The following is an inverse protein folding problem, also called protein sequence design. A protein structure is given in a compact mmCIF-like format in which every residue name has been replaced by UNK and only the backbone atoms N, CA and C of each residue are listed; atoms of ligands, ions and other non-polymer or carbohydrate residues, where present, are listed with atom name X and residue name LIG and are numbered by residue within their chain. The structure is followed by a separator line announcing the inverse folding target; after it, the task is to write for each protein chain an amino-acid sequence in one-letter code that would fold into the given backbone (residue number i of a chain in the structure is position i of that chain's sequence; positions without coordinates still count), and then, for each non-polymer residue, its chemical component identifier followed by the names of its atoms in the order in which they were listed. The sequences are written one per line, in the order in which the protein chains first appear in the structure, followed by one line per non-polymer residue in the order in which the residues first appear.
data_IF_457056490775
#
_entry.id   IF_457056490775
#
_cell.length_a   1.000
_cell.length_b   1.000
_cell.length_c   1.000
_cell.angle_alpha   90.00
_cell.angle_beta   90.00
_cell.angle_gamma   90.00
#
_symmetry.space_group_name_H-M   'P 1'
#
loop_
_entity.id
_entity.type
_entity.pdbx_description
1 polymer ?
#
# COMPACT_ATOMS: atom_id res chain seq x y z
N UNK A 1 8.28 7.17 2.49
CA UNK A 1 7.86 6.72 1.24
C UNK A 1 6.16 6.77 1.07
N UNK A 2 5.53 6.72 -0.45
CA UNK A 2 4.39 6.35 -0.65
C UNK A 2 3.61 5.46 -1.63
N UNK A 3 2.42 4.28 -0.96
CA UNK A 3 1.53 3.45 -2.18
C UNK A 3 0.82 3.69 -2.00
N UNK A 4 -0.13 3.74 -3.04
CA UNK A 4 -1.78 3.23 -3.25
C UNK A 4 -2.27 2.38 -3.54
N UNK A 5 -3.59 2.15 -3.61
CA UNK A 5 -4.41 0.91 -3.88
C UNK A 5 -5.86 1.43 -4.73
N UNK A 6 -6.66 0.82 -5.86
CA UNK A 6 -7.51 1.37 -6.25
C UNK A 6 -8.53 -0.38 -6.66
N UNK A 7 -9.52 -0.01 -6.16
CA UNK A 7 -10.59 -1.01 -6.52
C UNK A 7 -11.90 -0.86 -7.09
N UNK A 8 -11.81 -1.09 -8.54
CA UNK A 8 -13.23 -0.76 -8.97
C UNK A 8 -13.96 -1.73 -8.60
N UNK A 9 -15.08 -1.12 -8.03
CA UNK A 9 -16.29 -2.25 -7.54
C UNK A 9 -16.68 -2.93 -8.81
N UNK A 10 -17.30 -2.46 -9.51
CA UNK A 10 -17.85 -3.24 -10.55
C UNK A 10 -17.26 -4.66 -11.17
N UNK A 11 -15.93 -4.16 -11.36
CA UNK A 11 -14.98 -5.24 -11.51
C UNK A 11 -14.63 -6.00 -10.45
N UNK A 12 -14.80 -5.42 -9.56
CA UNK A 12 -14.19 -6.69 -8.47
C UNK A 12 -15.41 -7.36 -8.51
N UNK A 13 -16.75 -7.08 -8.74
CA UNK A 13 -18.11 -8.05 -8.22
C UNK A 13 -18.37 -8.91 -9.40
N UNK A 14 -17.43 -8.68 -10.40
CA UNK A 14 -17.82 -9.45 -11.64
C UNK A 14 -16.67 -10.58 -11.70
N UNK A 15 -15.19 -10.30 -11.31
CA UNK A 15 -13.92 -11.27 -10.90
C UNK A 15 -14.04 -12.00 -9.82
N UNK A 16 -14.68 -11.28 -8.69
CA UNK A 16 -14.35 -12.04 -7.33
C UNK A 16 -15.26 -12.06 -6.56
N UNK A 17 -15.79 -13.55 -5.90
CA UNK A 17 -16.27 -13.61 -4.90
C UNK A 17 -15.80 -13.79 -3.92
N UNK A 18 -16.09 -12.68 -2.69
CA UNK A 18 -15.23 -12.40 -1.67
C UNK A 18 -16.13 -13.37 -0.64
N UNK A 19 -17.29 -14.32 -0.86
CA UNK A 19 -17.93 -14.64 -0.20
C UNK A 19 -17.53 -16.46 -0.59
N UNK A 20 -16.87 -16.74 -1.42
CA UNK A 20 -16.17 -18.14 -1.62
C UNK A 20 -15.32 -18.52 -0.77
N UNK A 21 -15.58 -19.82 0.16
CA UNK A 21 -14.90 -20.30 1.33
C UNK A 21 -13.80 -20.34 0.93
N UNK A 22 -12.44 -19.98 1.91
CA UNK A 22 -11.23 -19.81 2.51
C UNK A 22 -10.52 -18.36 1.62
N UNK A 23 -11.82 -16.95 1.14
CA UNK A 23 -11.37 -16.27 0.45
C UNK A 23 -10.69 -15.18 1.58
N UNK A 24 -11.35 -15.22 2.84
CA UNK A 24 -11.42 -14.29 4.01
C UNK A 24 -10.34 -14.91 4.60
N UNK A 25 -10.20 -15.63 4.71
CA UNK A 25 -8.90 -16.57 5.65
C UNK A 25 -7.46 -16.65 5.06
N UNK A 26 -7.42 -16.20 3.89
CA UNK A 26 -6.10 -16.30 2.97
C UNK A 26 -5.50 -15.01 3.05
N UNK A 27 -6.51 -13.87 3.03
CA UNK A 27 -6.28 -12.49 2.77
C UNK A 27 -5.97 -12.01 4.91
N UNK A 28 -7.04 -12.42 5.14
CA UNK A 28 -7.13 -10.89 6.72
C UNK A 28 -6.43 -12.21 7.97
N UNK A 29 -6.53 -11.14 8.70
CA UNK A 29 -6.49 -12.04 10.43
C UNK A 29 -7.55 -12.23 10.69
N UNK A 30 -7.81 -12.87 11.98
CA UNK A 30 -8.96 -13.16 12.66
C UNK A 30 -9.69 -11.86 13.12
N UNK A 31 -8.57 -10.70 13.45
CA UNK A 31 -9.61 -9.86 13.52
C UNK A 31 -10.37 -8.35 12.55
N UNK A 32 -9.56 -8.87 11.48
CA UNK A 32 -9.81 -8.38 10.31
C UNK A 32 -11.45 -8.95 9.61
N UNK A 33 -11.23 -10.29 9.49
CA UNK A 33 -12.55 -10.97 9.72
C UNK A 33 -13.75 -10.45 10.17
N UNK A 34 -13.19 -10.46 11.62
CA UNK A 34 -14.34 -9.75 12.40
C UNK A 34 -14.93 -8.95 12.31
N UNK A 35 -14.10 -7.68 11.84
CA UNK A 35 -14.66 -6.39 11.07
C UNK A 35 -15.72 -6.20 10.08
N UNK A 36 -14.91 -7.46 8.85
CA UNK A 36 -15.91 -7.50 7.79
C UNK A 36 -17.61 -8.32 8.24
N UNK A 37 -17.02 -9.34 9.16
CA UNK A 37 -18.58 -9.95 9.21
C UNK A 37 -19.39 -9.08 10.28
N UNK A 38 -19.15 -8.39 11.08
CA UNK A 38 -19.85 -7.44 12.00
C UNK A 38 -20.29 -5.53 11.09
N UNK A 39 -19.72 -5.85 10.03
CA UNK A 39 -19.74 -4.34 8.98
C UNK A 39 -21.25 -4.38 8.68
N UNK A 40 -21.86 -3.33 8.50
CA UNK A 40 -23.26 -2.99 7.49
C UNK A 40 -23.15 -3.31 6.51
N UNK A 41 -21.60 -3.12 5.83
CA UNK A 41 -21.94 -3.44 3.69
C UNK A 41 -20.34 -4.02 4.46
N UNK A 42 -20.19 -5.60 4.62
CA UNK A 42 -19.30 -6.67 4.44
C UNK A 42 -18.38 -6.56 3.29
N UNK A 43 -19.14 -6.35 1.84
CA UNK A 43 -18.40 -6.14 0.71
C UNK A 43 -17.77 -4.73 0.48
N UNK A 44 -17.55 -3.80 1.05
CA UNK A 44 -17.35 -2.74 1.16
C UNK A 44 -16.13 -2.86 1.98
N UNK A 45 -16.03 -3.38 3.30
CA UNK A 45 -15.47 -3.55 4.61
C UNK A 45 -14.44 -4.91 3.70
N UNK A 46 -14.40 -5.64 2.85
CA UNK A 46 -13.51 -6.55 2.28
C UNK A 46 -12.10 -5.45 1.42
N UNK A 47 -13.18 -4.89 0.70
CA UNK A 47 -12.43 -3.91 -0.61
C UNK A 47 -11.56 -3.11 0.24
N UNK A 48 -11.87 -2.08 0.91
CA UNK A 48 -11.32 -1.21 2.12
C UNK A 48 -9.89 -1.73 2.74
N UNK A 49 -10.28 -2.71 3.54
CA UNK A 49 -9.06 -3.73 3.96
C UNK A 49 -8.12 -4.00 3.27
N UNK A 50 -8.44 -4.75 1.63
CA UNK A 50 -7.57 -5.32 0.81
C UNK A 50 -6.86 -4.00 -0.22
N UNK A 51 -7.41 -3.02 -0.12
CA UNK A 51 -6.42 -1.74 -0.92
C UNK A 51 -5.86 -1.05 0.17
N UNK A 52 -6.31 -1.41 1.24
CA UNK A 52 -5.02 -0.39 2.37
C UNK A 52 -3.84 -1.51 2.65
N UNK A 53 -4.28 -2.95 2.69
CA UNK A 53 -2.56 -3.89 2.72
C UNK A 53 -2.18 -3.53 1.15
N UNK A 54 -2.55 -3.94 0.04
CA UNK A 54 -2.16 -3.48 -1.21
C UNK A 54 -1.20 -2.20 -1.43
N UNK A 55 -1.76 -1.23 -0.43
CA UNK A 55 -1.17 0.08 -0.63
C UNK A 55 0.11 0.28 0.47
N UNK A 56 -0.05 -0.70 1.59
CA UNK A 56 0.93 -0.55 2.56
C UNK A 56 1.97 -1.65 1.79
N UNK A 57 1.92 -2.73 0.91
CA UNK A 57 2.81 -3.69 0.67
C UNK A 57 3.54 -2.96 -0.06
N UNK A 58 2.79 -2.00 -0.99
CA UNK A 58 3.75 -1.37 -2.08
C UNK A 58 4.98 -0.36 -1.47
N UNK A 59 4.64 0.17 -0.19
CA UNK A 59 5.68 0.73 0.90
C UNK A 59 7.15 -0.47 1.55
N UNK A 60 6.02 -1.53 1.92
CA UNK A 60 7.21 -2.56 1.98
C UNK A 60 7.80 -3.05 1.61
N UNK A 61 7.20 -3.25 0.07
CA UNK A 61 8.34 -3.57 -1.33
C UNK A 61 9.45 -2.79 -1.59
N UNK A 62 9.18 -1.29 -1.53
CA UNK A 62 10.08 -0.34 -2.07
C UNK A 62 10.94 -0.19 -1.14
N UNK A 63 10.60 -0.69 0.45
CA UNK A 63 11.94 0.00 1.43
C UNK A 63 12.48 -1.57 1.43
N UNK A 64 12.34 -2.66 1.05
CA UNK A 64 12.96 -3.86 1.82
C UNK A 64 13.32 -4.96 0.23
N UNK A 65 12.79 -4.41 -0.92
CA UNK A 65 12.70 -4.77 -2.19
C UNK A 65 12.33 -6.76 -2.21
N UNK A 66 11.73 -6.92 -0.69
CA UNK A 66 10.79 -8.27 -1.12
C UNK A 66 9.90 -8.06 -1.61
N UNK A 67 9.19 -9.13 -2.56
CA UNK A 67 8.57 -9.42 -3.39
C UNK A 67 7.82 -10.93 -2.51
N UNK A 68 6.75 -10.45 -1.69
CA UNK A 68 6.14 -12.01 -1.28
C UNK A 68 4.56 -11.68 -1.60
N UNK A 69 4.09 -12.19 -1.65
CA UNK A 69 2.84 -12.85 -1.45
C UNK A 69 2.34 -12.99 -0.09
N UNK A 70 2.15 -12.33 1.17
CA UNK A 70 1.62 -12.58 2.30
C UNK A 70 0.70 -11.46 2.79
N UNK A 71 -0.45 -11.37 2.63
CA UNK A 71 -1.54 -10.23 3.10
C UNK A 71 -2.12 -10.19 4.56
N UNK A 72 -1.74 -11.23 5.07
CA UNK A 72 -1.55 -11.43 6.92
C UNK A 72 -0.29 -11.02 7.54
N UNK A 73 0.11 -10.84 6.40
CA UNK A 73 1.41 -9.63 7.36
C UNK A 73 1.15 -8.20 8.03
N UNK A 74 0.37 -8.07 6.91
CA UNK A 74 0.05 -6.40 6.84
C UNK A 74 -1.37 -6.64 7.67
N UNK A 75 -1.79 -5.75 9.12
CA UNK A 75 -2.51 -5.90 9.60
C UNK A 75 -3.54 -4.04 9.75
N UNK A 76 -4.81 -4.08 9.59
CA UNK A 76 -5.67 -3.24 8.99
C UNK A 76 -6.43 -2.81 10.63
N UNK A 77 -6.55 -1.88 11.80
CA UNK A 77 -7.08 -1.79 13.16
C UNK A 77 -8.43 -1.91 13.14
N UNK A 78 -9.54 -0.92 11.94
CA UNK A 78 -10.34 -0.46 11.88
C UNK A 78 -10.85 -0.25 10.52
N UNK A 79 -12.14 0.22 10.10
CA UNK A 79 -12.40 0.75 8.56
C UNK A 79 -13.07 1.98 8.32
N UNK A 80 -12.02 2.77 9.44
CA UNK A 80 -12.04 3.95 9.06
C UNK A 80 -11.29 4.45 7.81
N UNK A 81 -12.18 6.12 7.56
CA UNK A 81 -11.45 6.20 5.86
C UNK A 81 -9.83 6.92 6.73
N UNK A 82 -9.35 7.10 7.73
CA UNK A 82 -7.75 7.23 8.09
C UNK A 82 -7.75 6.34 8.75
N UNK A 83 -6.84 5.79 9.09
CA UNK A 83 -5.98 4.54 10.04
C UNK A 83 -4.40 4.21 9.60
N UNK A 84 -3.97 3.00 10.14
CA UNK A 84 -3.06 2.70 10.21
C UNK A 84 -3.30 1.38 9.87
N UNK A 85 -1.65 0.95 8.97
CA UNK A 85 -1.85 -0.24 8.56
C UNK A 85 -0.59 -1.05 9.39
N UNK A 86 0.03 -1.95 9.70
CA UNK A 86 0.64 -2.49 10.67
C UNK A 86 1.57 -3.43 10.24
N UNK A 87 2.71 -3.93 10.08
CA UNK A 87 3.46 -4.87 9.80
C UNK A 87 5.27 -4.97 10.01
N UNK A 88 5.19 -5.90 11.02
CA UNK A 88 6.40 -6.42 12.07
C UNK A 88 6.69 -5.36 13.13
N UNK A 89 7.81 -4.47 13.24
CA UNK A 89 7.68 -3.24 13.74
C UNK A 89 7.50 -1.90 13.20
N UNK A 90 6.71 -2.04 11.94
CA UNK A 90 7.33 -0.90 10.84
C UNK A 90 4.91 -0.06 11.11
N UNK A 91 4.57 0.80 10.52
CA UNK A 91 3.24 1.39 10.49
C UNK A 91 3.07 1.98 9.30
N UNK A 92 2.24 1.99 8.44
CA UNK A 92 2.44 3.58 7.42
C UNK A 92 0.59 3.87 7.78
N UNK A 93 0.37 5.34 7.71
CA UNK A 93 -1.11 5.71 7.67
C UNK A 93 -1.87 5.47 6.37
N UNK A 94 -2.60 5.50 6.42
CA UNK A 94 -4.17 5.11 5.52
C UNK A 94 -4.48 6.33 5.04
N UNK A 95 -5.60 6.71 4.33
CA UNK A 95 -6.40 7.36 3.68
C UNK A 95 -7.27 6.68 2.50
N UNK A 96 -8.23 6.41 2.80
CA UNK A 96 -9.26 5.74 1.99
C UNK A 96 -10.72 6.39 1.68
N UNK A 97 -10.84 6.65 0.09
CA UNK A 97 -11.51 7.22 -0.11
C UNK A 97 -12.50 6.13 -0.84
N UNK A 98 -14.03 5.91 -0.34
CA UNK A 98 -15.26 4.88 -0.70
C UNK A 98 -16.16 5.50 -1.35
N UNK A 99 -15.97 5.10 -3.01
CA UNK A 99 -17.39 5.89 -3.61
C UNK A 99 -18.62 4.98 -4.14
N UNK A 100 -19.38 5.06 -4.82
CA UNK A 100 -20.31 3.61 -5.50
C UNK A 100 -19.75 3.29 -6.48
N UNK A 101 -18.35 3.66 -6.87
CA UNK A 101 -17.99 3.30 -8.23
C UNK A 101 -16.63 2.61 -7.48
N UNK A 102 -15.83 2.81 -6.72
CA UNK A 102 -14.28 2.65 -6.46
C UNK A 102 -14.37 2.65 -4.77
N UNK A 103 -13.46 2.17 -4.43
CA UNK A 103 -12.16 2.35 -3.43
C UNK A 103 -11.11 2.73 -3.32
N UNK A 104 -9.80 4.01 -2.97
CA UNK A 104 -9.36 4.00 -3.40
C UNK A 104 -8.39 4.30 -1.76
N UNK A 105 -7.19 3.86 -1.72
CA UNK A 105 -5.99 4.03 -0.81
C UNK A 105 -5.35 4.65 -1.42
N UNK A 106 -4.49 5.40 -0.18
CA UNK A 106 -3.34 5.95 -0.15
C UNK A 106 -2.40 5.64 1.37
N UNK A 107 -1.31 4.87 1.07
CA UNK A 107 -0.50 4.70 2.22
C UNK A 107 0.63 6.40 2.25
N UNK A 108 1.15 6.57 3.56
CA UNK A 108 2.30 7.12 3.76
C UNK A 108 2.86 6.92 4.88
N UNK A 109 4.77 7.11 5.15
CA UNK A 109 5.23 6.20 6.16
C UNK A 109 5.10 7.66 7.37
N UNK A 110 5.09 8.55 6.95
CA UNK A 110 4.98 9.81 7.73
C UNK A 110 3.76 11.13 7.70
N UNK A 111 2.93 11.30 8.45
CA UNK A 111 1.25 11.88 8.90
C UNK A 111 1.92 13.10 7.70
N UNK A 112 3.09 13.78 8.48
CA UNK A 112 3.44 14.81 7.49
C UNK A 112 3.75 14.89 5.98
N UNK A 113 3.88 13.57 5.58
CA UNK A 113 4.08 13.57 3.65
C UNK A 113 2.51 14.19 3.10
N UNK A 114 1.70 13.68 3.57
CA UNK A 114 0.29 14.17 3.13
C UNK A 114 0.18 15.64 2.41
N UNK A 115 0.08 16.65 2.87
CA UNK A 115 0.38 17.86 2.07
C UNK A 115 1.66 18.03 0.73
N UNK A 116 2.51 16.80 0.71
CA UNK A 116 3.70 16.52 0.15
C UNK A 116 3.14 15.65 -1.15
N UNK A 117 1.86 15.44 -1.74
CA UNK A 117 1.35 14.49 -2.54
C UNK A 117 0.82 14.97 -3.52
N UNK A 118 0.86 15.21 -4.80
CA UNK A 118 0.36 15.29 -6.00
C UNK A 118 0.10 14.29 -6.99
N UNK A 119 -1.23 14.50 -7.32
CA UNK A 119 -0.93 14.05 -8.92
C UNK A 119 -0.53 13.82 -10.30
N UNK A 120 -0.13 12.65 -10.86
CA UNK A 120 0.91 12.84 -11.72
C UNK A 120 0.42 12.47 -12.91
N UNK A 121 0.36 13.13 -14.38
CA UNK A 121 0.16 12.01 -16.03
C UNK A 121 0.94 11.21 -15.97
N UNK A 122 0.49 10.25 -16.60
CA UNK A 122 1.33 8.81 -17.19
C UNK A 122 2.68 9.61 -17.77
N UNK A 123 2.67 10.54 -18.47
CA UNK A 123 3.91 11.13 -19.27
C UNK A 123 5.43 11.28 -18.05
N UNK A 124 4.75 11.65 -16.81
CA UNK A 124 5.69 12.13 -15.82
C UNK A 124 5.80 10.61 -15.27
N UNK A 125 5.61 9.92 -15.25
CA UNK A 125 6.06 8.28 -14.24
C UNK A 125 7.31 8.09 -15.42
N UNK A 126 8.06 8.02 -14.23
CA UNK A 126 9.94 7.43 -14.74
C UNK A 126 9.97 5.50 -14.23
N UNK A 127 9.88 4.71 -14.35
CA UNK A 127 10.35 3.34 -13.99
C UNK A 127 12.00 3.59 -13.89
N UNK A 128 12.03 2.81 -12.33
CA UNK A 128 13.57 2.38 -12.73
C UNK A 128 13.81 1.40 -11.66
N UNK A 129 13.97 -0.08 -11.71
CA UNK A 129 14.33 -1.09 -11.19
C UNK A 129 12.61 -1.63 -10.44
N UNK A 130 11.86 -1.52 -11.56
CA UNK A 130 10.69 -1.47 -11.97
C UNK A 130 9.88 -1.19 -10.92
N UNK A 131 10.32 0.19 -10.29
CA UNK A 131 9.51 1.30 -9.36
C UNK A 131 9.44 2.47 -10.14
N UNK A 132 8.36 3.20 -9.78
CA UNK A 132 8.04 4.33 -10.04
C UNK A 132 8.30 5.07 -9.37
N UNK A 133 9.07 6.16 -10.54
CA UNK A 133 9.48 7.36 -9.96
C UNK A 133 8.89 8.96 -10.68
N UNK A 134 9.49 10.08 -10.08
CA UNK A 134 9.13 11.42 -11.07
C UNK A 134 10.32 12.32 -10.61
N UNK A 135 10.47 13.02 -11.92
CA UNK A 135 12.06 13.55 -11.61
C UNK A 135 11.74 14.77 -11.97
N UNK A 136 12.11 16.00 -10.78
CA UNK A 136 10.98 17.20 -10.92
C UNK A 136 12.61 17.57 -10.20
N UNK A 137 12.82 19.37 -10.38
CA UNK A 137 13.73 19.98 -9.62
C UNK A 137 15.48 19.51 -9.64
N UNK A 138 15.69 18.66 -10.58
CA UNK A 138 17.05 17.77 -10.35
C UNK A 138 17.09 16.92 -9.80
N UNK A 139 16.12 16.24 -8.93
CA UNK A 139 16.00 14.91 -8.38
C UNK A 139 15.03 13.90 -8.78
N UNK A 140 14.92 12.84 -7.82
CA UNK A 140 13.90 11.73 -8.61
C UNK A 140 13.22 11.26 -6.97
N UNK A 141 11.90 11.81 -7.04
CA UNK A 141 10.89 11.33 -5.56
C UNK A 141 10.03 10.23 -6.45
N UNK A 142 9.79 9.68 -5.00
CA UNK A 142 9.13 8.10 -5.08
C UNK A 142 7.86 8.36 -6.16
N UNK A 143 7.09 7.30 -6.86
CA UNK A 143 5.93 7.80 -7.03
C UNK A 143 4.88 6.33 -6.85
N UNK A 144 3.37 6.63 -6.99
CA UNK A 144 2.97 5.25 -6.69
C UNK A 144 1.86 5.35 -7.95
N UNK A 145 1.46 4.06 -8.58
CA UNK A 145 0.78 3.87 -9.92
C UNK A 145 -0.29 2.52 -9.60
N UNK A 146 -1.48 3.10 -9.68
CA UNK A 146 -2.58 1.77 -9.04
C UNK A 146 -3.57 1.93 -9.99
N UNK A 147 -4.12 0.78 -10.97
CA UNK A 147 -4.80 0.30 -11.99
C UNK A 147 -5.74 -0.74 -11.22
N UNK A 148 -7.17 -0.59 -11.68
CA UNK A 148 -8.41 -1.67 -11.55
C UNK A 148 -9.46 -1.21 -12.48
N UNK A 149 -9.75 -2.04 -13.29
CA UNK A 149 -10.62 -2.10 -14.25
C UNK A 149 -10.47 -0.36 -14.97
N UNK A 150 -11.92 0.58 -14.15
CA UNK A 150 -11.91 1.46 -15.44
C UNK A 150 -10.86 2.59 -14.22
N UNK A 151 -10.49 2.49 -13.26
CA UNK A 151 -9.80 3.54 -12.43
C UNK A 151 -7.91 3.19 -12.64
N UNK A 152 -7.66 4.55 -12.35
CA UNK A 152 -5.89 4.44 -12.45
C UNK A 152 -5.76 5.74 -11.43
N UNK A 153 -4.98 5.62 -10.85
CA UNK A 153 -4.51 6.60 -9.44
C UNK A 153 -3.11 6.47 -9.68
N UNK A 154 -2.26 7.67 -10.07
CA UNK A 154 -0.89 8.30 -10.23
C UNK A 154 -0.40 9.42 -8.98
N UNK A 155 0.65 9.31 -8.27
CA UNK A 155 0.56 9.92 -7.37
C UNK A 155 2.82 10.22 -7.23
N UNK A 156 2.56 11.51 -6.81
CA UNK A 156 4.44 11.26 -6.12
C UNK A 156 4.21 12.44 -4.76
N UNK A 157 5.16 11.56 -4.49
CA UNK A 157 5.66 12.18 -2.99
C UNK A 157 7.28 13.30 -3.08
N UNK A 158 6.42 14.79 -2.76
CA UNK A 158 7.64 15.95 -2.74
C UNK A 158 8.08 16.13 -1.96
N UNK A 159 9.17 15.47 -1.42
CA UNK A 159 9.62 15.58 -0.25
C UNK A 159 10.52 16.95 -0.06
N UNK A 160 10.80 18.24 0.52
CA UNK A 160 11.38 19.05 0.20
C UNK A 160 13.29 18.32 0.53
N UNK A 161 14.04 19.09 -0.48
CA UNK A 161 14.99 18.34 -1.01
C UNK A 161 16.16 18.48 0.13
N UNK A 162 16.30 17.90 0.97
CA UNK A 162 17.69 17.74 1.93
C UNK A 162 17.68 15.76 2.70
N UNK A 163 16.61 14.86 2.12
CA UNK A 163 16.97 13.47 2.66
C UNK A 163 17.72 12.78 1.14
N UNK A 164 18.68 13.34 1.01
CA UNK A 164 19.85 12.43 0.35
C UNK A 164 19.87 11.74 1.64
N UNK A 165 19.60 10.65 1.98
CA UNK A 165 19.87 9.46 2.43
C UNK A 165 19.88 8.19 1.34
N UNK A 166 21.11 8.74 0.89
CA UNK A 166 21.98 7.33 0.14
C UNK A 166 22.37 6.23 1.75
N UNK A 167 21.83 6.21 2.75
CA UNK A 167 22.14 5.30 3.63
C UNK A 167 21.16 4.16 3.53
N UNK A 168 19.97 3.78 2.52
CA UNK A 168 19.38 2.55 1.60
C UNK A 168 20.62 2.00 0.94
N UNK A 169 21.50 2.27 0.34
CA UNK A 169 22.66 1.10 0.17
C UNK A 169 23.53 0.61 1.06
N UNK A 170 23.36 1.12 2.24
CA UNK A 170 24.49 0.76 3.95
C UNK A 170 23.48 -0.41 4.60
N UNK A 171 22.38 -0.99 4.87
CA UNK A 171 21.33 -1.04 5.89
C UNK A 171 21.56 -2.70 5.10
N UNK A 172 21.07 -2.63 3.84
CA UNK A 172 21.05 -4.24 3.42
C UNK A 172 22.11 -4.54 3.70
N UNK A 173 23.39 -4.75 3.83
CA UNK A 173 24.53 -5.32 4.00
C UNK A 173 24.92 -5.92 5.00
N UNK A 174 24.08 -5.12 6.16
CA UNK A 174 24.87 -5.52 7.51
C UNK A 174 23.63 -6.56 8.20
N UNK A 175 22.26 -6.26 8.10
CA UNK A 175 21.35 -7.34 8.95
C UNK A 175 21.13 -8.76 7.90
N UNK A 176 21.54 -9.28 7.39
CA UNK A 176 21.37 -10.43 6.56
C UNK A 176 22.19 -11.64 7.16
N UNK A 177 23.72 -11.08 7.47
CA UNK A 177 24.47 -12.52 8.00
C UNK A 177 24.31 -12.24 9.67
N UNK A 178 23.70 -11.97 10.42
CA UNK A 178 23.56 -12.58 11.85
C UNK A 178 22.43 -13.28 11.89
N UNK A 179 22.27 -14.31 12.80
CA UNK A 179 21.37 -15.42 13.25
C UNK A 179 20.49 -16.44 12.47
N UNK A 180 21.15 -17.18 11.82
CA UNK A 180 20.35 -18.85 11.79
C UNK A 180 22.03 -19.58 12.10
N UNK A 181 22.31 -19.90 12.93
CA UNK A 181 23.40 -20.80 12.49
C UNK A 181 22.80 -21.69 14.60
N UNK A 182 22.12 -22.22 14.60
CA UNK A 182 22.42 -23.66 14.60
C UNK A 182 21.19 -24.62 15.28
N UNK A 183 20.84 -26.21 15.28
CA UNK A 183 22.17 -26.98 15.58
C UNK A 183 23.13 -27.54 14.48
#
# INVERSE_FOLDING_TARGET
MIGNDVIDLELAAAESDWRRKGFLEKLFSADEMRLVLESENPEISVWNLWSRKEAAYKIFNRNTGIRAFNPKHFHCRDLNDSGIVVFGDSRVYSKTEITSQYIHTICVEDRNDWNKIASLSESQIIKKDDLPFVYQHGGYFPATVSHHGRFEFRFGLFKNGLDRDLSFQSAMYRTFFGDFQQP
#
